data_IF_806697023913
#
_entry.id   IF_806697023913
#
_cell.length_a   1.000
_cell.length_b   1.000
_cell.length_c   1.000
_cell.angle_alpha   90.00
_cell.angle_beta   90.00
_cell.angle_gamma   90.00
#
_symmetry.space_group_name_H-M   'P 1'
#
loop_
_entity.id
_entity.type
_entity.pdbx_description
1 polymer ?
#
# COMPACT_ATOMS: atom_id res chain seq x y z
N UNK A 1 1.39 65.05 6.12
CA UNK A 1 0.83 64.66 7.27
C UNK A 1 0.13 63.36 6.63
N UNK A 2 0.00 62.50 7.29
CA UNK A 2 0.75 60.89 7.62
C UNK A 2 0.25 59.77 7.21
N UNK A 3 0.71 58.72 6.45
CA UNK A 3 0.06 57.43 6.14
C UNK A 3 0.03 57.04 7.19
N UNK A 4 -1.18 56.18 7.65
CA UNK A 4 -1.54 55.68 8.26
C UNK A 4 -2.63 53.81 7.58
N UNK A 5 -1.80 53.27 7.27
CA UNK A 5 -1.54 52.29 7.03
C UNK A 5 -2.67 50.91 8.10
N UNK A 6 -3.67 50.26 7.85
CA UNK A 6 -3.64 49.32 8.86
C UNK A 6 -4.07 47.70 7.68
N UNK A 7 -2.99 47.27 7.90
CA UNK A 7 -2.91 45.79 7.07
C UNK A 7 -3.65 44.99 7.80
N UNK A 8 -4.65 44.37 8.19
CA UNK A 8 -5.17 43.23 8.47
C UNK A 8 -4.07 41.83 8.33
N UNK A 9 -2.98 41.49 9.13
CA UNK A 9 -2.54 40.58 8.62
C UNK A 9 -3.23 39.05 9.06
N UNK A 10 -3.84 38.60 7.98
CA UNK A 10 -4.30 37.29 8.00
C UNK A 10 -3.54 36.25 8.28
N UNK A 11 -3.48 36.25 9.58
CA UNK A 11 -2.44 34.84 9.80
C UNK A 11 -2.81 33.57 9.07
N UNK A 12 -2.41 32.96 8.03
CA UNK A 12 -2.84 31.72 7.36
C UNK A 12 -1.78 31.15 8.34
N UNK A 13 -2.73 30.01 8.91
CA UNK A 13 -1.96 29.11 10.18
C UNK A 13 -1.91 27.98 8.91
N UNK A 14 -0.73 27.52 8.05
CA UNK A 14 -0.24 26.83 7.68
C UNK A 14 -0.16 25.86 8.59
N UNK A 15 -1.46 24.74 8.81
CA UNK A 15 -1.43 23.95 9.65
C UNK A 15 -0.28 22.87 9.25
N UNK A 16 0.46 22.48 9.65
CA UNK A 16 1.55 21.40 9.14
C UNK A 16 0.96 20.00 9.74
N UNK A 17 0.22 19.59 8.71
CA UNK A 17 -0.53 19.15 9.02
C UNK A 17 0.50 17.92 9.41
N UNK A 18 0.58 17.21 11.05
CA UNK A 18 1.40 16.57 11.68
C UNK A 18 1.70 15.22 10.57
N UNK A 19 2.23 14.72 9.67
CA UNK A 19 2.41 13.62 8.76
C UNK A 19 3.25 12.98 9.90
N UNK A 20 2.77 12.11 10.82
CA UNK A 20 2.80 10.56 10.88
C UNK A 20 3.08 9.53 10.00
N UNK A 21 3.91 8.36 10.40
CA UNK A 21 4.58 7.51 8.57
C UNK A 21 5.20 6.80 9.58
N UNK A 22 4.58 5.41 9.11
CA UNK A 22 4.89 4.13 9.53
C UNK A 22 4.60 3.54 8.07
N UNK A 23 5.94 3.48 7.43
CA UNK A 23 6.04 2.80 5.51
C UNK A 23 6.37 1.15 5.72
N UNK A 24 5.29 0.34 5.59
CA UNK A 24 5.73 -1.20 5.46
C UNK A 24 6.19 -1.70 4.01
N UNK A 25 7.95 -1.09 4.49
CA UNK A 25 8.85 -1.58 3.58
C UNK A 25 9.40 -2.57 3.04
N UNK A 26 9.25 -3.67 3.48
CA UNK A 26 9.06 -5.24 3.51
C UNK A 26 8.25 -6.30 3.81
N UNK A 27 8.56 -7.30 3.41
CA UNK A 27 7.61 -8.48 3.91
C UNK A 27 7.76 -9.85 3.10
N UNK A 28 8.28 -10.85 4.01
CA UNK A 28 8.96 -11.37 3.70
C UNK A 28 7.93 -13.04 3.61
N UNK A 29 7.61 -14.20 2.77
CA UNK A 29 6.65 -15.21 3.48
C UNK A 29 7.34 -16.50 3.92
N UNK A 30 6.89 -17.33 5.02
CA UNK A 30 7.70 -18.37 5.59
C UNK A 30 7.99 -19.12 4.27
N UNK A 31 7.83 -19.23 3.26
CA UNK A 31 7.52 -19.91 1.79
C UNK A 31 8.29 -19.43 0.96
N UNK A 32 8.98 -18.52 0.83
CA UNK A 32 9.66 -17.15 0.63
C UNK A 32 8.84 -16.20 -0.20
N UNK A 33 9.45 -15.49 -1.17
CA UNK A 33 8.78 -14.48 -2.22
C UNK A 33 9.12 -13.00 -0.88
N UNK A 34 9.06 -11.81 -1.77
CA UNK A 34 9.67 -10.52 -1.48
C UNK A 34 8.56 -9.61 -1.77
N UNK A 35 8.33 -8.63 -0.99
CA UNK A 35 6.88 -7.41 -1.00
C UNK A 35 6.91 -6.38 -0.12
N UNK A 36 6.36 -5.79 -0.16
CA UNK A 36 6.21 -4.41 0.48
C UNK A 36 5.08 -3.91 0.04
N UNK A 37 4.24 -2.84 0.81
CA UNK A 37 2.49 -2.39 0.93
C UNK A 37 2.47 -1.38 -0.09
N UNK A 38 1.56 -1.57 -0.65
CA UNK A 38 1.06 -0.39 -2.22
C UNK A 38 1.69 1.05 -1.82
N UNK A 39 1.82 1.05 -2.75
CA UNK A 39 2.09 2.67 -2.82
C UNK A 39 3.43 2.86 -2.14
N UNK A 40 4.41 2.11 -1.57
CA UNK A 40 6.12 1.98 -1.43
C UNK A 40 6.40 2.39 -2.30
N UNK A 41 7.39 3.65 -2.29
CA UNK A 41 8.78 3.42 -3.71
C UNK A 41 9.77 3.49 -2.59
N UNK A 42 11.06 2.78 -3.29
CA UNK A 42 11.86 2.31 -3.03
C UNK A 42 13.32 3.05 -2.44
N UNK A 43 13.25 4.11 -3.85
CA UNK A 43 13.82 5.33 -3.81
C UNK A 43 13.34 6.58 -2.95
N UNK A 44 12.25 6.35 -2.30
CA UNK A 44 11.93 7.14 -1.42
C UNK A 44 12.89 7.45 0.02
N UNK A 45 13.64 8.96 0.04
CA UNK A 45 14.67 8.64 1.54
C UNK A 45 13.54 8.37 2.72
N UNK A 46 14.17 7.92 3.99
CA UNK A 46 13.79 7.81 5.03
C UNK A 46 14.21 8.01 5.62
N UNK A 47 15.89 8.80 5.66
CA UNK A 47 16.55 9.27 6.79
C UNK A 47 16.37 10.72 7.35
N UNK A 48 15.18 10.76 7.28
CA UNK A 48 14.82 12.08 7.45
C UNK A 48 13.35 11.87 8.12
N UNK A 49 12.57 13.42 9.36
CA UNK A 49 11.34 13.39 9.76
C UNK A 49 10.38 14.50 8.95
N UNK A 50 10.98 14.93 8.33
CA UNK A 50 9.80 16.13 7.80
C UNK A 50 9.31 15.11 6.28
N UNK A 51 7.92 15.49 6.26
CA UNK A 51 6.51 15.14 5.80
C UNK A 51 7.40 15.45 3.96
N UNK A 52 8.32 16.08 3.10
CA UNK A 52 8.81 15.68 2.11
C UNK A 52 10.48 16.18 2.67
N UNK A 53 11.05 15.19 1.36
CA UNK A 53 10.70 14.07 0.95
C UNK A 53 10.31 12.53 1.36
N UNK A 54 10.39 12.22 2.85
CA UNK A 54 10.82 11.48 3.48
C UNK A 54 9.94 11.08 3.92
N UNK A 55 8.66 10.72 3.21
CA UNK A 55 6.88 10.42 3.68
C UNK A 55 6.19 10.31 2.35
N UNK A 56 6.73 10.32 1.68
CA UNK A 56 5.51 10.37 0.11
C UNK A 56 5.31 9.15 -0.01
N UNK A 57 5.34 8.29 0.27
CA UNK A 57 5.23 6.77 0.29
C UNK A 57 4.69 6.11 1.31
N UNK A 58 4.61 6.51 2.30
CA UNK A 58 3.29 5.75 3.37
C UNK A 58 2.39 5.51 3.49
N UNK A 59 1.50 4.94 3.30
CA UNK A 59 0.59 4.79 3.20
C UNK A 59 -0.32 5.08 4.20
N UNK A 60 -1.76 5.78 3.84
CA UNK A 60 -2.19 6.76 5.20
C UNK A 60 -3.60 6.31 4.60
N UNK A 61 -4.76 5.33 6.09
CA UNK A 61 -5.89 5.18 5.86
C UNK A 61 -7.01 6.07 6.19
N UNK A 62 -6.94 7.48 5.40
CA UNK A 62 -8.43 8.40 6.05
C UNK A 62 -8.95 9.06 4.55
N UNK A 63 -9.82 9.44 4.28
CA UNK A 63 -10.91 9.99 3.78
C UNK A 63 -11.70 9.00 2.82
N UNK A 64 -11.88 8.99 1.85
CA UNK A 64 -12.54 8.04 0.85
C UNK A 64 -12.32 6.14 1.02
N UNK A 65 -10.71 6.56 0.87
CA UNK A 65 -10.53 4.68 1.34
C UNK A 65 -9.84 4.41 1.84
N UNK A 66 -10.15 5.10 3.47
CA UNK A 66 -9.99 4.25 4.57
C UNK A 66 -10.37 3.36 4.80
N UNK A 67 -11.35 2.71 4.61
CA UNK A 67 -11.87 1.18 4.73
C UNK A 67 -11.41 0.52 3.69
N UNK A 68 -10.50 0.89 2.54
CA UNK A 68 -9.95 0.12 1.39
C UNK A 68 -8.70 0.10 0.95
N UNK A 69 -7.70 0.77 0.10
CA UNK A 69 -6.36 0.37 -0.30
C UNK A 69 -5.69 1.73 0.67
N UNK A 70 -6.39 3.06 1.13
CA UNK A 70 -5.37 4.07 1.65
C UNK A 70 -5.41 4.97 0.45
N UNK A 71 -4.45 5.88 0.85
CA UNK A 71 -3.78 7.07 0.03
C UNK A 71 -2.33 7.26 0.56
N UNK A 72 -0.96 6.88 -0.48
CA UNK A 72 0.33 7.68 -0.15
C UNK A 72 -0.13 9.55 -0.66
N UNK A 73 0.47 10.19 0.12
CA UNK A 73 1.25 11.67 0.03
C UNK A 73 1.33 12.20 -1.15
N UNK A 74 2.40 11.18 -1.52
CA UNK A 74 2.98 11.51 -3.21
C UNK A 74 2.14 10.67 -4.79
N UNK A 75 1.64 9.22 -4.13
CA UNK A 75 1.16 8.89 -5.02
C UNK A 75 -0.37 8.90 -5.15
N UNK A 76 -1.28 9.70 -4.30
CA UNK A 76 -2.10 9.33 -3.86
C UNK A 76 -2.91 8.51 -3.40
N UNK A 77 -4.49 7.84 -4.31
CA UNK A 77 -4.93 6.61 -3.74
C UNK A 77 -4.39 5.42 -4.57
N UNK A 78 -3.89 4.07 -3.79
CA UNK A 78 -3.31 2.81 -3.82
C UNK A 78 -4.30 2.42 -4.62
N UNK A 79 -3.89 1.91 -5.90
CA UNK A 79 -4.53 1.19 -6.74
C UNK A 79 -4.11 -0.27 -6.55
N UNK A 80 -4.99 -1.77 -6.49
CA UNK A 80 -4.45 -2.42 -6.19
C UNK A 80 -3.36 -3.24 -7.06
N UNK A 81 -4.22 -3.43 -8.73
CA UNK A 81 -3.66 -3.97 -9.65
C UNK A 81 -2.58 -3.16 -10.10
N UNK A 82 -2.14 -2.01 -9.88
CA UNK A 82 -1.08 -1.08 -10.45
C UNK A 82 -0.04 -1.14 -9.22
N UNK A 83 0.13 -0.82 -8.20
CA UNK A 83 0.93 -1.35 -6.83
C UNK A 83 1.11 -2.49 -7.03
N UNK A 84 0.64 -3.73 -7.01
CA UNK A 84 0.44 -5.60 -7.10
C UNK A 84 2.04 -5.73 -8.14
N UNK A 85 1.51 -4.84 -9.03
CA UNK A 85 2.42 -4.78 -10.80
C UNK A 85 3.88 -4.11 -10.70
N UNK A 86 3.28 -2.87 -9.72
CA UNK A 86 4.63 -2.42 -8.98
C UNK A 86 5.70 -3.22 -8.21
N UNK A 87 4.97 -3.67 -7.18
CA UNK A 87 5.63 -4.49 -6.23
C UNK A 87 6.66 -5.24 -7.06
N UNK A 88 5.93 -6.55 -7.40
CA UNK A 88 6.92 -7.07 -8.29
C UNK A 88 7.89 -6.97 -9.18
N UNK A 89 7.71 -6.14 -10.14
CA UNK A 89 8.65 -4.93 -10.62
C UNK A 89 10.09 -4.92 -9.89
N UNK A 90 9.52 -3.90 -8.86
CA UNK A 90 10.59 -3.80 -8.11
C UNK A 90 11.40 -4.73 -7.56
N UNK A 91 10.56 -6.06 -7.00
CA UNK A 91 11.79 -6.73 -5.93
C UNK A 91 11.73 -7.66 -7.10
N UNK A 92 11.26 -8.08 -8.43
CA UNK A 92 11.91 -8.61 -9.20
C UNK A 92 11.71 -10.25 -8.59
N UNK A 93 11.10 -10.61 -7.65
CA UNK A 93 10.26 -11.65 -7.02
C UNK A 93 8.91 -12.10 -7.22
N UNK A 94 8.23 -13.30 -7.00
CA UNK A 94 7.20 -13.51 -6.66
C UNK A 94 6.78 -13.02 -5.22
N UNK A 95 5.22 -12.55 -4.95
CA UNK A 95 4.31 -12.16 -4.22
C UNK A 95 5.14 -12.80 -2.94
N UNK A 96 4.97 -12.35 -1.40
CA UNK A 96 4.95 -12.74 -0.63
C UNK A 96 4.36 -14.59 -0.43
N UNK A 97 4.64 -15.15 -0.21
CA UNK A 97 4.20 -16.77 0.07
C UNK A 97 3.86 -17.03 1.40
N UNK A 98 2.64 -17.56 1.55
CA UNK A 98 2.24 -17.91 3.17
C UNK A 98 1.60 -18.81 2.69
N UNK A 99 1.49 -19.98 3.92
CA UNK A 99 0.40 -20.96 4.07
C UNK A 99 -0.68 -20.93 5.48
N UNK A 100 -1.61 -21.67 5.57
CA UNK A 100 -2.91 -21.12 6.39
C UNK A 100 -2.27 -21.44 7.78
N UNK A 101 -1.96 -20.69 8.83
CA UNK A 101 -1.21 -20.86 10.42
C UNK A 101 -0.15 -20.69 10.43
N UNK A 102 0.03 -19.78 9.46
CA UNK A 102 1.93 -19.31 9.34
C UNK A 102 2.15 -17.84 9.98
N UNK A 103 3.00 -17.81 9.39
CA UNK A 103 3.68 -16.37 10.51
C UNK A 103 4.12 -15.30 9.01
N UNK A 104 3.63 -14.24 8.84
CA UNK A 104 4.06 -13.56 7.82
C UNK A 104 5.08 -11.87 8.47
N UNK A 105 5.85 -12.28 8.18
CA UNK A 105 7.58 -11.08 8.45
C UNK A 105 7.34 -9.87 7.91
N UNK A 106 7.22 -8.93 8.46
CA UNK A 106 7.22 -7.17 7.77
C UNK A 106 8.12 -6.65 8.53
N UNK A 107 8.64 -5.43 7.63
CA UNK A 107 9.53 -4.44 8.06
C UNK A 107 8.64 -3.49 7.76
N UNK A 108 8.41 -2.59 9.08
CA UNK A 108 8.15 -1.07 9.32
C UNK A 108 9.42 0.10 9.24
N UNK A 109 9.22 0.65 8.36
CA UNK A 109 9.83 1.81 8.73
C UNK A 109 9.55 3.24 9.37
N UNK A 110 10.01 3.45 10.46
CA UNK A 110 9.23 4.46 11.29
C UNK A 110 9.84 5.51 10.94
N UNK A 111 9.20 6.70 9.66
CA UNK A 111 9.62 7.70 9.78
C UNK A 111 9.90 9.10 10.78
N UNK A 112 8.30 8.97 12.15
CA UNK A 112 8.70 9.78 12.84
C UNK A 112 8.23 9.33 14.12
N UNK A 113 8.04 9.98 14.94
CA UNK A 113 7.47 9.45 16.30
C UNK A 113 5.83 9.38 16.05
N UNK A 114 5.12 9.32 15.23
CA UNK A 114 3.82 9.23 14.91
C UNK A 114 3.61 7.98 14.12
N UNK A 115 4.78 7.00 13.64
CA UNK A 115 4.76 5.90 13.03
C UNK A 115 5.00 4.72 14.03
N UNK A 116 5.00 5.37 15.10
CA UNK A 116 5.45 4.30 16.56
C UNK A 116 4.20 3.51 16.16
N UNK A 117 4.31 2.28 16.80
CA UNK A 117 3.25 1.56 17.59
C UNK A 117 1.98 1.19 18.62
N UNK A 118 1.45 0.50 19.16
CA UNK A 118 1.10 -0.76 18.14
C UNK A 118 0.69 -0.45 17.04
N UNK A 119 0.96 -1.37 16.42
CA UNK A 119 -0.03 -1.81 14.92
C UNK A 119 -1.33 -3.28 15.40
N UNK A 120 -2.01 -2.69 14.55
CA UNK A 120 -3.09 -3.74 14.16
C UNK A 120 -2.93 -4.51 12.46
N UNK A 121 -3.19 -5.61 12.67
CA UNK A 121 -3.11 -6.00 11.78
C UNK A 121 -4.67 -6.77 10.83
N UNK A 122 -5.22 -6.92 9.72
CA UNK A 122 -5.85 -7.85 9.56
C UNK A 122 -5.98 -8.20 7.65
N UNK A 123 -6.63 -9.07 7.30
CA UNK A 123 -6.60 -10.11 6.53
C UNK A 123 -7.76 -10.04 5.42
N UNK A 124 -7.70 -9.79 4.35
CA UNK A 124 -9.09 -9.54 3.21
C UNK A 124 -8.30 -10.80 2.53
N UNK A 125 -9.51 -12.05 2.41
CA UNK A 125 -9.30 -13.03 1.77
C UNK A 125 -9.54 -13.26 0.26
N UNK A 126 -10.47 -12.19 -0.65
CA UNK A 126 -11.12 -12.48 -1.86
C UNK A 126 -10.07 -11.22 -2.52
N UNK A 127 -9.42 -10.47 -2.27
CA UNK A 127 -8.39 -9.36 -2.48
C UNK A 127 -9.23 -8.26 -3.33
N UNK A 128 -10.54 -8.16 -2.35
CA UNK A 128 -11.25 -6.86 -3.01
C UNK A 128 -11.14 -5.67 -2.10
N UNK A 129 -10.45 -5.92 -0.77
CA UNK A 129 -10.28 -5.27 0.40
C UNK A 129 -11.64 -4.53 0.95
N UNK A 130 -12.98 -5.07 0.49
CA UNK A 130 -14.23 -5.06 1.21
C UNK A 130 -14.66 -5.75 2.42
N UNK A 131 -13.50 -6.23 2.84
CA UNK A 131 -13.82 -6.93 4.14
C UNK A 131 -13.03 -7.51 4.80
N UNK A 132 -12.53 -6.96 6.01
CA UNK A 132 -11.33 -7.34 6.80
C UNK A 132 -11.21 -7.93 8.48
N UNK A 133 -10.83 -9.05 8.16
CA UNK A 133 -10.53 -9.92 9.59
C UNK A 133 -9.37 -9.39 10.45
N UNK A 134 -9.58 -9.39 11.68
CA UNK A 134 -7.99 -9.06 12.23
C UNK A 134 -7.72 -10.46 12.64
N UNK A 135 -6.49 -10.32 12.66
CA UNK A 135 -5.19 -11.81 12.62
C UNK A 135 -4.20 -11.08 13.89
N UNK A 136 -3.61 -12.15 14.57
CA UNK A 136 -2.57 -11.97 15.64
C UNK A 136 -1.87 -11.04 15.22
N UNK A 137 -1.21 -10.41 15.95
CA UNK A 137 0.24 -9.66 15.96
C UNK A 137 1.38 -9.74 17.37
N UNK A 138 1.37 -10.97 16.98
CA UNK A 138 3.09 -11.14 18.58
C UNK A 138 3.64 -10.72 18.84
N UNK A 139 4.72 -9.70 17.26
CA UNK A 139 5.63 -8.61 17.79
C UNK A 139 4.99 -7.57 16.62
N UNK A 140 4.94 -6.25 17.42
CA UNK A 140 4.55 -4.92 16.93
C UNK A 140 5.88 -4.26 16.99
N UNK A 141 5.15 -3.16 15.89
CA UNK A 141 6.24 -1.93 16.50
C UNK A 141 6.24 -1.02 17.60
N UNK A 142 7.62 -0.73 18.59
CA UNK A 142 7.25 -0.41 19.80
C UNK A 142 6.81 1.39 19.83
N UNK A 143 5.75 1.44 20.83
CA UNK A 143 5.33 2.71 20.75
C UNK A 143 4.45 2.62 22.06
N UNK A 144 3.72 4.04 22.34
CA UNK A 144 2.40 4.05 22.84
C UNK A 144 1.42 4.82 22.54
N UNK A 145 0.48 4.41 22.00
CA UNK A 145 -0.55 5.37 21.33
C UNK A 145 -0.26 5.83 20.38
N UNK A 146 0.54 5.03 19.64
CA UNK A 146 1.18 4.88 17.61
C UNK A 146 2.04 6.30 17.84
N UNK A 147 3.00 6.08 19.10
CA UNK A 147 3.49 6.86 19.38
C UNK A 147 5.19 6.64 19.71
N UNK A 148 6.13 6.84 19.20
CA UNK A 148 7.50 6.23 19.57
C UNK A 148 8.93 7.31 19.22
N UNK A 149 8.89 8.75 19.81
CA UNK A 149 9.98 9.57 19.19
C UNK A 149 11.32 9.22 19.10
N UNK A 150 11.92 8.26 19.79
CA UNK A 150 12.93 7.54 19.91
C UNK A 150 13.31 6.32 18.62
N UNK A 151 12.51 5.94 18.51
CA UNK A 151 12.10 5.14 16.93
C UNK A 151 12.38 5.74 15.54
N UNK A 152 12.11 7.10 15.41
CA UNK A 152 12.30 7.82 14.16
C UNK A 152 13.17 7.03 13.25
N UNK A 153 12.84 7.26 12.33
CA UNK A 153 14.09 6.85 11.21
C UNK A 153 14.44 5.05 11.78
N UNK A 154 13.57 4.52 11.83
CA UNK A 154 14.32 3.37 12.24
C UNK A 154 13.74 2.16 11.87
N UNK A 155 13.55 0.83 11.15
CA UNK A 155 13.09 -0.04 10.75
C UNK A 155 12.77 -0.79 12.09
N UNK A 156 11.39 -1.76 12.41
CA UNK A 156 11.07 -2.16 13.22
C UNK A 156 10.10 -3.81 13.00
N UNK A 157 10.33 -4.48 13.48
CA UNK A 157 9.54 -5.64 12.59
C UNK A 157 7.97 -5.78 12.94
N UNK A 158 7.42 -6.09 12.41
CA UNK A 158 5.97 -6.99 12.70
C UNK A 158 5.58 -8.14 12.36
N UNK A 159 5.06 -9.21 13.08
CA UNK A 159 5.10 -10.10 13.17
C UNK A 159 3.43 -10.73 12.72
N UNK A 160 2.99 -11.01 11.85
CA UNK A 160 0.99 -11.12 11.95
C UNK A 160 0.83 -12.58 11.18
N UNK A 161 0.04 -13.21 11.86
CA UNK A 161 -0.08 -14.24 11.86
C UNK A 161 -1.39 -14.81 10.59
N UNK A 162 -0.94 -15.51 10.05
CA UNK A 162 -2.47 -15.96 8.81
C UNK A 162 -3.04 -17.25 10.22
N UNK A 163 -4.49 -17.01 9.91
CA UNK A 163 -5.93 -18.19 10.23
C UNK A 163 -4.95 -19.05 10.08
N UNK A 164 -5.59 -20.41 10.58
CA UNK A 164 -5.16 -21.62 10.02
C UNK A 164 -6.12 -22.22 9.14
N UNK A 165 -7.39 -21.29 9.11
CA UNK A 165 -8.06 -21.38 7.88
C UNK A 165 -8.39 -21.03 6.97
N UNK A 166 -7.54 -19.74 6.77
CA UNK A 166 -7.00 -18.62 5.73
C UNK A 166 -7.44 -19.52 4.59
N UNK A 167 -8.25 -19.36 3.33
CA UNK A 167 -8.12 -19.49 1.83
C UNK A 167 -7.29 -18.11 1.43
N UNK A 168 -6.83 -17.99 0.34
CA UNK A 168 -7.15 -16.85 -0.23
C UNK A 168 -7.71 -17.14 -1.66
N UNK A 169 -8.61 -16.43 -2.85
CA UNK A 169 -9.36 -16.53 -3.52
C UNK A 169 -9.40 -15.34 -4.57
N UNK A 170 -8.74 -14.53 -4.08
CA UNK A 170 -8.38 -13.25 -5.17
C UNK A 170 -6.95 -13.35 -6.55
N UNK A 171 -7.46 -12.92 -7.12
CA UNK A 171 -6.75 -12.78 -8.29
C UNK A 171 -5.95 -10.85 -8.48
N UNK A 172 -4.85 -11.06 -8.64
CA UNK A 172 -4.23 -9.52 -8.85
C UNK A 172 -2.81 -9.58 -9.28
N UNK A 173 -3.15 -8.86 -10.73
CA UNK A 173 -1.95 -8.97 -11.15
C UNK A 173 -1.24 -10.00 -11.75
N UNK A 174 -2.31 -11.21 -12.38
CA UNK A 174 -2.01 -12.32 -13.22
C UNK A 174 -1.81 -13.39 -11.92
N UNK A 175 -1.27 -13.25 -10.37
CA UNK A 175 -1.70 -13.86 -9.58
C UNK A 175 -2.57 -14.52 -9.21
N UNK A 176 -2.99 -15.78 -8.94
CA UNK A 176 -4.05 -16.53 -8.06
C UNK A 176 -4.05 -16.65 -6.70
N UNK A 177 -4.68 -16.69 -5.99
CA UNK A 177 -4.52 -17.01 -4.90
C UNK A 177 -3.98 -15.96 -3.91
N UNK A 178 -4.61 -14.92 -4.20
CA UNK A 178 -4.20 -13.76 -3.13
C UNK A 178 -5.19 -12.98 -2.26
N UNK A 179 -4.05 -13.08 -1.23
CA UNK A 179 -5.09 -12.32 0.17
C UNK A 179 -4.41 -10.89 0.30
N UNK A 180 -4.70 -10.32 1.06
CA UNK A 180 -4.15 -8.35 1.36
C UNK A 180 -4.19 -8.76 2.79
N UNK A 181 -2.99 -8.21 2.96
CA UNK A 181 -2.89 -7.93 4.87
C UNK A 181 -2.52 -6.83 5.00
N UNK A 182 -3.71 -5.91 5.37
CA UNK A 182 -3.46 -4.34 6.12
C UNK A 182 -2.74 -4.52 7.39
N UNK A 183 -1.77 -3.53 7.82
CA UNK A 183 -1.20 -3.82 9.11
C UNK A 183 -1.33 -1.87 9.31
N UNK A 184 -1.88 -1.56 10.15
CA UNK A 184 -2.10 0.14 10.34
C UNK A 184 -1.72 0.33 12.29
N UNK A 185 -0.97 1.23 12.39
CA UNK A 185 -1.12 1.57 13.89
C UNK A 185 -2.88 2.56 13.98
N UNK A 186 -2.62 3.01 15.03
CA UNK A 186 -3.80 3.96 15.92
C UNK A 186 -3.73 5.60 15.57
N UNK A 187 -2.88 5.91 14.78
CA UNK A 187 -2.33 7.65 15.21
C UNK A 187 -3.72 8.62 14.75
N UNK A 188 -3.60 9.49 15.14
CA UNK A 188 -4.80 10.23 15.09
C UNK A 188 -4.44 11.21 13.35
N UNK A 189 -3.60 11.25 13.15
CA UNK A 189 -3.63 11.62 11.99
C UNK A 189 -3.72 11.22 10.88
N UNK A 190 -4.32 10.02 11.12
CA UNK A 190 -4.40 9.07 10.20
C UNK A 190 -3.75 7.69 10.39
N UNK A 191 -4.48 6.54 10.91
CA UNK A 191 -3.42 5.33 10.76
C UNK A 191 -2.71 5.16 9.58
N UNK A 192 -1.57 4.50 9.78
CA UNK A 192 -0.59 4.58 9.23
C UNK A 192 0.13 3.26 8.97
N UNK A 193 0.94 3.01 7.98
CA UNK A 193 0.97 1.42 7.49
C UNK A 193 1.13 1.14 6.45
N UNK A 194 0.37 0.27 5.68
CA UNK A 194 0.42 0.07 4.48
C UNK A 194 -0.83 -1.65 4.06
N UNK A 195 -0.74 -1.84 3.01
CA UNK A 195 -1.70 -3.15 1.89
C UNK A 195 -0.56 -4.05 1.85
N UNK A 196 -0.38 -5.22 2.05
CA UNK A 196 0.67 -6.01 1.21
C UNK A 196 -0.21 -7.36 0.64
N UNK A 197 -0.05 -7.34 -0.80
CA UNK A 197 -0.69 -8.23 -1.38
C UNK A 197 0.13 -9.56 -1.14
N UNK A 198 -0.19 -10.68 -0.32
CA UNK A 198 0.10 -12.08 -0.09
C UNK A 198 -0.25 -12.72 -1.24
N UNK A 199 0.18 -14.31 -1.73
CA UNK A 199 -0.27 -15.37 -1.98
C UNK A 199 -0.30 -16.81 -1.29
N UNK A 200 -1.16 -17.38 -1.64
CA UNK A 200 -0.91 -18.80 -1.11
C UNK A 200 0.29 -19.49 -1.42
N UNK A 201 1.20 -20.54 -1.35
CA UNK A 201 2.22 -21.32 -1.55
C UNK A 201 1.38 -22.33 -1.81
N UNK A 202 1.81 -22.43 -3.11
CA UNK A 202 1.71 -23.76 -4.11
C UNK A 202 2.44 -24.29 -4.59
N UNK A 203 2.51 -25.69 -5.14
CA UNK A 203 3.15 -26.45 -5.76
C UNK A 203 3.28 -25.91 -7.61
N UNK A 204 4.79 -25.26 -7.94
CA UNK A 204 4.65 -24.50 -9.04
C UNK A 204 4.48 -23.14 -9.33
N UNK A 205 4.59 -22.87 -7.92
CA UNK A 205 4.43 -21.27 -7.62
C UNK A 205 5.99 -20.80 -7.42
N UNK A 206 6.47 -20.58 -8.34
CA UNK A 206 8.23 -19.67 -8.82
C UNK A 206 8.12 -18.70 -9.26
N UNK A 207 9.19 -18.27 -8.72
CA UNK A 207 9.25 -16.43 -9.24
C UNK A 207 9.09 -16.63 -10.88
N UNK A 208 9.86 -17.46 -11.47
CA UNK A 208 9.45 -17.27 -13.05
C UNK A 208 8.17 -17.60 -13.87
N UNK A 209 7.33 -18.72 -12.70
CA UNK A 209 6.36 -18.19 -13.06
C UNK A 209 5.42 -17.12 -12.79
N UNK A 210 5.77 -16.56 -11.35
CA UNK A 210 5.03 -15.52 -11.25
C UNK A 210 5.16 -13.98 -12.51
N UNK A 211 6.54 -13.90 -12.65
CA UNK A 211 6.67 -13.19 -13.67
C UNK A 211 6.17 -13.37 -15.31
N UNK A 212 5.99 -14.62 -15.66
CA UNK A 212 4.96 -15.09 -16.96
C UNK A 212 3.80 -14.69 -16.58
N UNK A 213 3.44 -15.01 -15.53
CA UNK A 213 1.97 -14.68 -15.00
C UNK A 213 1.53 -13.16 -15.01
N UNK A 214 2.23 -12.40 -14.32
CA UNK A 214 2.81 -11.01 -14.59
C UNK A 214 2.60 -10.41 -16.21
N UNK A 215 3.56 -10.98 -16.51
CA UNK A 215 3.37 -10.42 -18.21
C UNK A 215 2.34 -10.50 -19.32
N UNK A 216 1.95 -12.11 -18.77
CA UNK A 216 0.44 -12.36 -19.40
C UNK A 216 -0.57 -11.24 -19.12
N UNK A 217 -0.78 -10.87 -17.63
CA UNK A 217 -1.82 -9.57 -16.65
C UNK A 217 -1.69 -8.39 -17.66
N UNK A 218 -0.30 -8.44 -17.81
CA UNK A 218 0.12 -6.78 -18.94
C UNK A 218 -0.21 -6.94 -20.25
N UNK A 219 0.28 -7.61 -20.64
CA UNK A 219 -0.45 -7.97 -22.20
C UNK A 219 -1.91 -7.80 -22.18
N UNK A 220 -2.42 -8.68 -21.59
CA UNK A 220 -3.72 -8.61 -21.28
C UNK A 220 -4.81 -7.09 -21.23
N UNK A 221 -3.90 -6.53 -20.39
CA UNK A 221 -4.35 -5.05 -20.18
C UNK A 221 -4.01 -3.98 -21.30
N UNK A 222 -2.90 -4.66 -21.73
CA UNK A 222 -2.64 -3.08 -23.04
C UNK A 222 -4.02 -3.88 -24.46
N UNK A 223 -3.66 -5.25 -24.27
CA UNK A 223 -4.54 -5.80 -25.46
C UNK A 223 -6.40 -5.18 -25.06
N UNK A 224 -6.83 -5.03 -23.87
CA UNK A 224 -7.77 -4.71 -23.46
C UNK A 224 -8.07 -3.09 -23.67
N UNK A 225 -6.75 -2.41 -23.50
CA UNK A 225 -6.89 -0.80 -23.69
C UNK A 225 -7.18 -0.15 -25.37
N UNK A 226 -6.23 -1.52 -26.51
CA UNK A 226 -5.94 -1.07 -27.61
C UNK A 226 -7.70 -1.08 -28.39
N UNK A 227 -8.38 -2.23 -27.61
CA UNK A 227 -9.51 -2.88 -28.25
C UNK A 227 -10.50 -1.58 -27.53
N UNK A 228 -10.56 -0.83 -26.27
CA UNK A 228 -11.31 0.01 -26.05
C UNK A 228 -10.92 1.61 -27.08
N UNK A 229 -9.34 1.60 -27.11
CA UNK A 229 -9.80 2.94 -27.99
C UNK A 229 -9.91 2.76 -29.54
N UNK A 230 -9.85 1.49 -30.31
CA UNK A 230 -9.67 1.37 -31.48
C UNK A 230 -11.78 1.85 -31.23
N UNK A 231 -12.84 1.06 -30.31
CA UNK A 231 -14.05 1.37 -30.04
C UNK A 231 -14.53 2.38 -29.80
N UNK A 232 -13.76 3.53 -29.03
CA UNK A 232 -13.90 4.70 -28.86
C UNK A 232 -13.59 5.70 -30.17
N UNK A 233 -13.38 5.72 -31.04
CA UNK A 233 -12.64 6.26 -32.63
C UNK A 233 -13.59 5.73 -33.23
N UNK A 234 -13.86 4.36 -33.30
CA UNK A 234 -15.25 4.02 -33.91
C UNK A 234 -16.52 4.82 -33.84
N UNK A 235 -16.45 4.93 -32.39
CA UNK A 235 -17.95 5.58 -32.47
C UNK A 235 -18.09 6.77 -32.61
N UNK A 236 -16.81 7.38 -32.26
CA UNK A 236 -16.63 9.39 -32.55
C UNK A 236 -16.77 9.19 -33.70
N UNK A 237 -16.33 8.50 -34.78
CA UNK A 237 -16.32 8.66 -36.74
C UNK A 237 -17.62 8.43 -36.71
N UNK A 238 -18.25 7.28 -35.99
CA UNK A 238 -19.53 7.12 -36.45
C UNK A 238 -21.16 8.90 -36.07
N UNK A 239 -20.73 8.78 -34.89
CA UNK A 239 -21.52 9.95 -34.63
C UNK A 239 -20.87 11.59 -35.42
N UNK A 240 -19.65 11.56 -35.86
CA UNK A 240 -19.34 12.49 -36.95
C UNK A 240 -20.24 12.04 -38.28
N UNK A 241 -20.51 11.13 -38.78
CA UNK A 241 -21.43 10.19 -39.78
C UNK A 241 -22.81 10.79 -39.81
N UNK A 242 -23.44 10.36 -38.40
CA UNK A 242 -25.03 10.85 -37.96
C UNK A 242 -25.22 12.39 -38.19
N UNK A 243 -23.81 13.16 -37.77
CA UNK A 243 -24.59 14.39 -37.83
C UNK A 243 -24.70 15.41 -39.26
N UNK A 244 -23.68 14.58 -40.56
CA UNK A 244 -23.95 14.94 -41.55
C UNK A 244 -25.08 14.20 -42.15
#
# INVERSE_FOLDING_TARGET
MSLKTVAAASILAAANLVAGHGAIIGAVGPAGGTGMALGIVPDTPRDGTRARPFQQDSTRFKGPNADTFGQTTGGGENDLEAGTKAIMAMTGDQLPQVTPGSTLDLTVHQVNGDGGGPYDCMINGDATGAQWTNINVPVTVPGQNSRNRAGAMTDFPIKAEIPADQACTGTVAGQANVCLVRCQNAARAGPFGGIVPVQMAQAGNTPAAARRNLARAIAETEQQYKRMMKRAVEAADADEEEEE
#
